data_IF_509987290369
#
_entry.id   IF_509987290369
#
_cell.length_a   1.000
_cell.length_b   1.000
_cell.length_c   1.000
_cell.angle_alpha   90.00
_cell.angle_beta   90.00
_cell.angle_gamma   90.00
#
_symmetry.space_group_name_H-M   'P 1'
#
loop_
_entity.id
_entity.type
_entity.pdbx_description
1 polymer ?
#
# COMPACT_ATOMS: atom_id res chain seq x y z
N UNK A 1 -29.00 12.66 2.97
CA UNK A 1 -27.95 12.34 4.06
C UNK A 1 -27.64 10.96 4.06
N UNK A 2 -29.12 10.41 3.55
CA UNK A 2 -28.70 9.33 3.79
C UNK A 2 -28.25 7.91 2.49
N UNK A 3 -27.14 8.26 1.85
CA UNK A 3 -26.55 7.70 0.78
C UNK A 3 -25.04 7.55 1.22
N UNK A 4 -24.78 7.57 2.45
CA UNK A 4 -23.31 7.16 3.01
C UNK A 4 -23.09 5.74 2.72
N UNK A 5 -21.91 5.66 1.51
CA UNK A 5 -21.47 4.26 1.97
C UNK A 5 -20.41 4.11 3.43
N UNK A 6 -21.52 2.80 3.50
CA UNK A 6 -21.02 2.23 5.33
C UNK A 6 -20.17 1.50 4.80
N UNK A 7 -18.74 1.01 5.71
CA UNK A 7 -17.46 0.74 5.26
C UNK A 7 -17.16 0.03 6.59
N UNK A 8 -18.76 -0.11 7.69
CA UNK A 8 -18.48 -1.04 8.51
C UNK A 8 -18.56 -3.00 8.39
N UNK A 9 -17.59 -3.48 8.08
CA UNK A 9 -17.65 -5.13 8.29
C UNK A 9 -17.20 -5.53 9.44
N UNK A 10 -18.38 -6.90 9.74
CA UNK A 10 -18.15 -7.58 11.11
C UNK A 10 -17.70 -8.74 11.02
N UNK A 11 -16.02 -9.50 10.46
CA UNK A 11 -15.98 -10.46 10.55
C UNK A 11 -15.45 -11.03 11.31
N UNK A 12 -16.53 -12.37 11.70
CA UNK A 12 -16.14 -13.34 12.83
C UNK A 12 -14.45 -13.77 12.64
N UNK A 13 -13.83 -13.42 13.46
CA UNK A 13 -12.47 -13.73 13.71
C UNK A 13 -11.47 -12.88 14.64
N UNK A 14 -10.59 -13.56 14.90
CA UNK A 14 -9.37 -12.82 16.35
C UNK A 14 -8.84 -11.63 14.86
N UNK A 15 -9.03 -10.51 14.79
CA UNK A 15 -8.36 -9.86 14.19
C UNK A 15 -7.39 -9.14 15.25
N UNK A 16 -6.13 -9.02 15.58
CA UNK A 16 -5.12 -8.85 15.89
C UNK A 16 -4.74 -7.32 15.49
N UNK A 17 -5.57 -6.36 15.92
CA UNK A 17 -5.20 -4.67 15.78
C UNK A 17 -4.06 -4.58 16.31
N UNK A 18 -2.33 -3.95 15.64
CA UNK A 18 -1.24 -3.89 16.32
C UNK A 18 -1.48 -2.12 16.53
N UNK A 19 -2.29 -1.72 16.03
CA UNK A 19 -2.06 -0.43 15.69
C UNK A 19 -1.60 -0.10 14.54
N UNK A 20 -1.14 1.66 14.28
CA UNK A 20 0.52 2.05 13.19
C UNK A 20 1.32 2.26 13.69
N UNK A 21 1.65 1.08 14.84
CA UNK A 21 3.37 1.16 15.13
C UNK A 21 4.11 2.41 15.05
N UNK A 22 3.66 3.79 15.49
CA UNK A 22 3.77 4.83 15.12
C UNK A 22 4.57 5.20 16.81
N UNK A 23 4.24 4.62 17.30
CA UNK A 23 4.85 4.95 18.83
C UNK A 23 6.46 5.07 19.28
N UNK A 24 6.79 5.89 19.16
CA UNK A 24 8.33 6.64 19.62
C UNK A 24 9.13 7.36 18.07
N UNK A 25 7.75 6.87 16.96
CA UNK A 25 8.53 7.19 15.92
C UNK A 25 8.42 8.80 15.80
N UNK A 26 7.64 9.36 16.53
CA UNK A 26 7.69 10.97 16.25
C UNK A 26 7.84 11.31 17.62
N UNK A 27 8.32 11.84 18.13
CA UNK A 27 8.59 12.95 19.39
C UNK A 27 8.82 14.66 19.37
N UNK A 28 8.05 14.77 20.55
CA UNK A 28 7.81 16.50 20.65
C UNK A 28 8.91 17.22 20.12
N UNK A 29 10.26 17.02 20.36
CA UNK A 29 11.58 17.37 19.80
C UNK A 29 11.59 17.12 18.00
N UNK A 30 11.00 16.33 17.14
CA UNK A 30 10.70 16.63 15.92
C UNK A 30 9.67 17.60 15.37
N UNK A 31 8.56 16.93 16.41
CA UNK A 31 7.40 18.09 15.80
C UNK A 31 7.45 19.52 16.12
N UNK A 32 8.61 19.96 17.37
CA UNK A 32 8.53 21.50 17.79
C UNK A 32 9.32 22.25 16.03
N UNK A 33 10.41 20.92 15.99
CA UNK A 33 11.50 21.62 14.62
C UNK A 33 10.47 21.17 13.31
N UNK A 34 9.53 20.95 13.22
CA UNK A 34 8.39 20.95 11.74
C UNK A 34 8.74 19.50 11.37
N UNK A 35 9.36 18.39 11.68
CA UNK A 35 9.75 17.11 10.87
C UNK A 35 8.58 15.97 11.34
N UNK A 36 7.32 16.44 10.58
CA UNK A 36 5.92 15.96 11.00
C UNK A 36 5.48 15.28 9.72
N UNK A 37 6.11 15.50 8.42
CA UNK A 37 5.62 15.11 7.14
C UNK A 37 6.31 14.39 6.61
N UNK A 38 6.52 13.19 6.12
CA UNK A 38 7.14 12.37 5.19
C UNK A 38 8.57 12.79 4.24
N UNK A 39 7.98 14.03 3.26
CA UNK A 39 8.77 14.48 2.63
C UNK A 39 10.14 15.56 3.25
N UNK A 40 9.82 16.09 4.30
CA UNK A 40 10.38 16.93 5.08
C UNK A 40 11.59 16.06 5.76
N UNK A 41 11.22 14.97 6.41
CA UNK A 41 12.04 13.71 6.59
C UNK A 41 12.97 13.50 5.92
N UNK A 42 12.28 12.59 4.95
CA UNK A 42 13.25 11.90 4.12
C UNK A 42 14.23 13.42 3.33
N UNK A 43 13.55 14.60 3.22
CA UNK A 43 14.27 15.14 2.30
C UNK A 43 15.54 15.87 3.39
N UNK A 44 15.85 15.71 4.31
CA UNK A 44 17.05 15.55 5.34
C UNK A 44 17.99 14.62 5.23
N UNK A 45 17.46 13.49 5.68
CA UNK A 45 17.89 12.12 4.79
C UNK A 45 18.67 11.84 3.68
N UNK A 46 17.76 12.48 2.09
CA UNK A 46 18.14 12.37 1.08
C UNK A 46 19.69 13.47 1.20
N UNK A 47 19.53 14.40 1.88
CA UNK A 47 20.44 15.64 1.41
C UNK A 47 21.81 14.90 2.32
N UNK A 48 21.62 14.17 3.25
CA UNK A 48 22.77 13.74 4.08
C UNK A 48 23.38 12.88 2.77
N UNK A 49 22.63 12.10 2.64
CA UNK A 49 23.60 10.87 1.36
C UNK A 49 23.91 11.52 0.19
N UNK A 50 23.49 12.30 0.14
CA UNK A 50 23.86 13.33 -0.94
C UNK A 50 25.67 14.15 -0.38
N UNK A 51 25.53 14.41 0.59
CA UNK A 51 26.99 14.82 1.00
C UNK A 51 27.58 13.44 1.16
N UNK A 52 27.30 12.39 1.44
CA UNK A 52 28.00 11.21 1.34
C UNK A 52 28.52 10.91 0.25
N UNK A 53 27.70 11.30 -0.76
CA UNK A 53 27.71 10.90 -2.77
C UNK A 53 29.28 12.17 -3.18
N UNK A 54 29.42 13.44 -2.90
CA UNK A 54 30.18 14.44 -3.12
C UNK A 54 29.35 14.94 -4.34
N UNK A 55 27.90 14.98 -4.70
CA UNK A 55 27.25 15.36 -6.03
C UNK A 55 26.79 16.65 -5.99
N UNK A 56 27.07 17.42 -6.54
CA UNK A 56 26.41 18.84 -6.62
C UNK A 56 24.78 18.79 -6.73
N UNK A 57 24.14 19.68 -5.81
CA UNK A 57 22.21 19.33 -5.79
C UNK A 57 21.76 19.07 -7.33
N UNK A 58 22.34 19.66 -8.33
CA UNK A 58 21.71 19.41 -9.93
C UNK A 58 22.01 18.31 -10.37
N UNK A 59 23.22 17.80 -9.79
CA UNK A 59 23.58 16.64 -10.79
C UNK A 59 22.73 15.00 -9.53
N UNK A 60 22.53 15.44 -8.28
CA UNK A 60 22.43 14.62 -7.35
C UNK A 60 20.92 14.73 -8.00
N UNK A 61 19.51 15.29 -7.90
CA UNK A 61 18.61 15.90 -8.37
C UNK A 61 18.23 15.00 -10.14
N UNK A 62 19.49 15.05 -10.84
CA UNK A 62 19.24 14.17 -12.21
C UNK A 62 18.99 13.01 -11.97
N UNK A 63 20.11 12.56 -11.19
CA UNK A 63 20.25 11.05 -10.95
C UNK A 63 18.99 10.40 -9.84
N UNK A 64 18.31 11.26 -9.15
CA UNK A 64 17.14 11.08 -8.53
C UNK A 64 15.80 10.92 -9.70
N UNK A 65 15.79 11.99 -10.67
CA UNK A 65 15.20 11.81 -11.45
C UNK A 65 15.27 10.85 -12.83
N UNK A 66 16.71 10.32 -12.91
CA UNK A 66 16.85 8.85 -13.81
C UNK A 66 16.35 7.85 -13.09
N UNK A 67 16.36 7.75 -11.98
CA UNK A 67 15.95 6.61 -10.77
C UNK A 67 14.33 6.57 -10.80
N UNK A 68 13.74 7.55 -10.86
CA UNK A 68 12.18 7.37 -10.91
C UNK A 68 11.79 7.98 -12.68
N UNK A 69 12.26 8.16 -13.59
CA UNK A 69 11.74 7.62 -14.85
C UNK A 69 11.58 6.48 -15.18
N UNK A 70 12.57 5.69 -14.61
CA UNK A 70 12.28 4.10 -14.62
C UNK A 70 10.96 3.55 -13.95
N UNK A 71 10.91 4.33 -12.73
CA UNK A 71 9.46 3.08 -11.79
C UNK A 71 8.42 3.88 -12.85
N UNK A 72 8.13 5.46 -13.45
CA UNK A 72 7.50 5.90 -13.67
C UNK A 72 7.06 5.23 -15.05
N UNK A 73 7.76 4.46 -16.22
CA UNK A 73 7.77 3.85 -17.34
C UNK A 73 7.03 2.35 -16.94
N UNK A 74 7.74 1.56 -15.50
CA UNK A 74 6.82 0.72 -15.45
C UNK A 74 5.64 0.82 -15.30
N UNK A 75 5.07 1.80 -14.10
CA UNK A 75 3.83 2.08 -13.49
C UNK A 75 3.33 2.33 -14.94
N UNK A 76 3.83 3.21 -15.64
CA UNK A 76 2.58 3.38 -17.21
C UNK A 76 2.07 2.16 -17.71
N UNK A 77 2.77 0.87 -17.63
CA UNK A 77 2.33 -0.15 -18.08
C UNK A 77 1.78 -0.53 -17.42
N UNK A 78 1.45 -0.78 -15.96
CA UNK A 78 0.82 -1.70 -15.23
C UNK A 78 -0.77 -0.96 -15.22
N UNK A 79 -1.31 -2.22 -14.97
CA UNK A 79 -2.90 -1.65 -15.00
C UNK A 79 -3.53 -1.39 -13.97
N UNK A 80 -3.11 -1.67 -12.71
CA UNK A 80 -3.13 -1.20 -11.69
C UNK A 80 -2.58 -0.41 -11.08
N UNK A 81 -1.61 1.05 -11.90
CA UNK A 81 -1.29 2.15 -11.40
C UNK A 81 -1.92 3.30 -11.24
N UNK A 82 -1.98 3.66 -10.16
CA UNK A 82 -2.95 5.12 -9.75
C UNK A 82 -2.28 6.45 -10.62
N UNK A 83 -1.21 6.15 -11.43
CA UNK A 83 -0.79 7.39 -12.26
C UNK A 83 0.09 6.52 -13.23
N UNK A 84 -0.43 6.06 -14.03
CA UNK A 84 0.02 5.64 -15.03
C UNK A 84 0.67 6.74 -16.47
N UNK A 85 1.26 7.60 -15.59
CA UNK A 85 1.44 8.51 -16.96
C UNK A 85 3.35 7.70 -16.91
N UNK A 86 3.70 7.66 -17.72
CA UNK A 86 5.48 7.59 -18.31
C UNK A 86 5.74 9.06 -18.03
N UNK A 87 7.16 9.56 -17.13
CA UNK A 87 8.07 10.84 -17.49
C UNK A 87 9.06 10.79 -17.80
N UNK A 88 9.23 11.84 -18.35
CA UNK A 88 10.98 11.84 -19.00
C UNK A 88 11.95 12.64 -17.45
N UNK A 89 13.50 12.22 -17.20
CA UNK A 89 13.98 12.80 -16.13
C UNK A 89 13.71 14.24 -16.64
N UNK A 90 13.60 14.92 -17.54
CA UNK A 90 13.60 16.16 -17.55
C UNK A 90 12.05 16.61 -17.14
N UNK A 91 11.17 16.35 -17.55
CA UNK A 91 9.81 17.01 -16.56
C UNK A 91 9.47 16.49 -15.14
N UNK A 92 10.49 15.30 -14.51
CA UNK A 92 10.15 15.32 -13.22
C UNK A 92 11.52 16.09 -12.22
N UNK A 93 12.65 16.12 -12.82
CA UNK A 93 13.09 17.66 -12.45
C UNK A 93 13.13 19.00 -12.41
N UNK A 94 12.15 19.01 -13.41
CA UNK A 94 11.97 20.71 -13.92
C UNK A 94 10.88 21.10 -13.24
N UNK A 95 11.53 22.44 -11.75
CA UNK A 95 10.11 22.71 -11.19
C UNK A 95 9.42 24.11 -12.52
N UNK A 96 8.21 23.41 -12.23
CA UNK A 96 7.17 24.55 -12.42
C UNK A 96 6.09 25.02 -12.11
N UNK A 97 5.12 25.42 -12.54
CA UNK A 97 4.00 25.96 -11.60
C UNK A 97 3.54 24.75 -11.05
N UNK A 98 2.97 23.53 -12.30
CA UNK A 98 2.16 21.70 -12.01
C UNK A 98 3.59 20.75 -11.59
N UNK A 99 4.85 21.59 -11.38
CA UNK A 99 5.76 20.38 -10.64
C UNK A 99 6.73 21.48 -9.66
N UNK A 100 5.99 22.14 -8.50
CA UNK A 100 6.56 22.85 -7.55
C UNK A 100 7.50 22.05 -6.63
N UNK A 101 8.31 22.96 -6.01
CA UNK A 101 8.82 22.22 -4.84
C UNK A 101 7.90 21.84 -3.70
N UNK A 102 8.28 20.69 -3.36
CA UNK A 102 7.51 20.01 -1.68
C UNK A 102 8.45 20.70 -0.83
N UNK A 103 9.45 19.54 -0.33
CA UNK A 103 10.13 19.94 0.25
C UNK A 103 11.75 19.81 -0.02
N UNK A 104 13.05 20.26 -0.42
CA UNK A 104 14.34 20.04 -0.79
C UNK A 104 14.49 18.60 -0.21
N UNK A 105 15.29 17.99 -1.36
CA UNK A 105 15.19 18.01 -2.62
C UNK A 105 14.51 17.95 -3.73
N UNK A 106 13.02 17.40 -3.44
CA UNK A 106 11.92 16.98 -4.10
C UNK A 106 10.90 17.85 -4.63
N UNK A 107 11.08 18.41 -6.17
CA UNK A 107 9.93 18.30 -6.72
C UNK A 107 8.72 17.68 -6.23
N UNK A 108 7.27 18.45 -6.71
CA UNK A 108 6.19 17.55 -6.38
C UNK A 108 6.04 15.89 -7.15
N UNK A 109 6.35 15.66 -8.55
CA UNK A 109 6.48 14.75 -9.24
C UNK A 109 7.24 13.48 -8.67
N UNK A 110 7.94 13.95 -7.82
CA UNK A 110 9.21 12.87 -6.99
C UNK A 110 8.86 12.73 -5.85
N UNK A 111 7.41 13.05 -5.43
CA UNK A 111 6.75 12.59 -3.71
C UNK A 111 5.57 11.69 -4.34
N UNK A 112 5.57 10.99 -3.50
CA UNK A 112 4.14 10.13 -3.58
C UNK A 112 3.21 10.54 -3.26
N UNK A 113 1.97 9.66 -4.04
CA UNK A 113 0.23 10.39 -3.46
C UNK A 113 -0.13 9.32 -2.74
N UNK A 114 -0.57 9.72 -2.08
CA UNK A 114 -1.09 9.26 -0.78
C UNK A 114 -2.31 8.75 -1.07
N UNK A 115 -3.55 9.32 -1.85
CA UNK A 115 -5.03 9.10 -2.08
C UNK A 115 -5.20 8.13 -3.47
N UNK A 116 -4.90 6.74 -2.72
CA UNK A 116 -5.84 5.82 -4.04
C UNK A 116 -6.56 4.70 -2.83
N UNK A 117 -7.34 4.58 -3.99
CA UNK A 117 -8.64 3.23 -3.43
C UNK A 117 -7.62 1.70 -3.96
N UNK A 118 -7.21 1.20 -3.59
CA UNK A 118 -6.34 0.07 -3.58
C UNK A 118 -6.41 -0.95 -2.04
N UNK A 119 -6.49 -2.29 -2.45
CA UNK A 119 -6.09 -3.48 -1.76
C UNK A 119 -5.23 -4.54 -2.50
N UNK A 120 -4.60 -5.52 -1.98
CA UNK A 120 -3.82 -6.58 -2.30
C UNK A 120 -3.81 -6.89 -1.01
N UNK A 121 -4.09 -8.72 -1.23
CA UNK A 121 -4.01 -9.69 -0.54
C UNK A 121 -2.72 -10.67 -0.73
N UNK A 122 -1.61 -11.41 0.03
CA UNK A 122 -1.11 -12.48 -0.39
C UNK A 122 -1.06 -13.94 0.80
N UNK A 123 -1.56 -15.41 0.67
CA UNK A 123 -1.65 -15.93 1.07
C UNK A 123 -0.27 -16.56 1.05
N UNK A 124 0.03 -17.10 2.17
CA UNK A 124 1.32 -17.72 2.38
C UNK A 124 0.68 -19.24 2.97
N UNK A 125 1.60 -20.10 2.75
CA UNK A 125 1.39 -21.70 3.15
C UNK A 125 3.08 -22.35 2.85
N UNK A 126 2.89 -23.14 4.09
CA UNK A 126 4.15 -24.30 4.14
C UNK A 126 4.03 -25.18 2.64
N UNK A 127 5.28 -25.88 2.24
CA UNK A 127 5.93 -26.62 1.38
C UNK A 127 4.55 -27.58 1.31
N UNK A 128 4.38 -28.19 2.19
CA UNK A 128 3.41 -29.51 2.40
C UNK A 128 2.57 -30.05 1.25
N UNK A 129 1.84 -31.34 1.45
CA UNK A 129 1.02 -31.78 -0.25
C UNK A 129 0.13 -30.92 -0.28
N UNK A 130 0.42 -30.10 -1.41
CA UNK A 130 -0.90 -29.69 -2.28
C UNK A 130 -2.15 -30.87 -2.65
N UNK A 131 -2.73 -31.35 -2.11
CA UNK A 131 -3.88 -32.38 -2.05
C UNK A 131 -4.90 -31.63 -1.50
N UNK A 132 -5.64 -31.18 -2.03
CA UNK A 132 -7.26 -30.80 -1.45
C UNK A 132 -8.41 -29.42 -1.45
N UNK A 133 -7.53 -28.35 -1.91
CA UNK A 133 -8.17 -27.28 -1.99
C UNK A 133 -9.06 -27.06 -2.96
N UNK A 134 -9.99 -26.93 -2.83
CA UNK A 134 -11.52 -26.50 -3.49
C UNK A 134 -11.87 -25.57 -2.77
N UNK A 135 -11.45 -23.95 -3.21
CA UNK A 135 -12.03 -22.78 -3.04
C UNK A 135 -13.52 -22.77 -3.22
N UNK A 136 -14.67 -22.95 -2.76
CA UNK A 136 -16.15 -22.58 -3.00
C UNK A 136 -16.18 -20.62 -3.14
N UNK A 137 -16.65 -20.41 -4.16
CA UNK A 137 -16.64 -19.05 -4.94
C UNK A 137 -17.73 -18.18 -3.72
N UNK A 138 -18.26 -18.36 -2.61
CA UNK A 138 -18.76 -17.96 -1.93
C UNK A 138 -19.39 -18.06 -0.46
N UNK A 139 -19.08 -17.17 0.55
CA UNK A 139 -18.35 -17.69 1.96
C UNK A 139 -17.31 -18.15 2.09
N UNK A 140 -16.66 -16.95 3.30
CA UNK A 140 -15.46 -17.31 3.63
C UNK A 140 -14.72 -18.27 4.51
N UNK A 141 -13.92 -18.88 4.37
CA UNK A 141 -13.28 -20.05 4.88
C UNK A 141 -12.65 -19.68 6.13
N UNK A 142 -13.50 -20.93 7.35
CA UNK A 142 -12.54 -20.82 8.48
C UNK A 142 -12.02 -22.13 7.94
N UNK A 143 -10.52 -22.23 7.94
CA UNK A 143 -10.22 -24.20 7.77
C UNK A 143 -9.46 -24.49 8.63
N UNK A 144 -10.26 -25.67 9.40
CA UNK A 144 -9.39 -26.05 10.66
C UNK A 144 -8.85 -27.09 9.90
N UNK A 145 -7.35 -27.65 9.79
CA UNK A 145 -7.12 -28.30 9.51
C UNK A 145 -6.97 -29.70 10.60
N UNK A 146 -7.72 -30.34 10.42
CA UNK A 146 -8.24 -31.82 11.14
C UNK A 146 -7.11 -32.98 10.64
N UNK A 147 -6.17 -33.00 11.64
CA UNK A 147 -5.22 -33.93 10.88
C UNK A 147 -6.36 -35.87 11.04
N UNK A 148 -6.52 -36.37 10.12
CA UNK A 148 -6.85 -37.87 9.90
C UNK A 148 -6.99 -38.64 11.07
N UNK A 149 -8.43 -39.17 11.02
CA UNK A 149 -8.72 -40.39 12.36
C UNK A 149 -9.82 -39.27 13.21
N UNK A 150 -10.84 -39.28 12.54
CA UNK A 150 -11.86 -39.51 12.97
C UNK A 150 -12.94 -38.78 12.23
N UNK A 151 -14.38 -40.27 11.82
CA UNK A 151 -15.79 -39.67 11.24
C UNK A 151 -16.26 -38.40 10.61
N UNK A 152 -16.03 -38.22 8.77
CA UNK A 152 -17.11 -38.11 8.59
C UNK A 152 -18.53 -36.74 9.70
N UNK A 153 -18.62 -35.74 9.75
CA UNK A 153 -19.77 -35.64 10.01
C UNK A 153 -19.92 -33.88 9.81
N UNK A 154 -20.71 -34.20 8.49
CA UNK A 154 -20.61 -33.09 7.61
C UNK A 154 -21.89 -32.08 8.47
N UNK A 155 -22.08 -31.28 8.59
CA UNK A 155 -22.75 -30.80 9.36
C UNK A 155 -23.60 -29.77 8.09
N UNK A 156 -24.87 -30.44 7.52
CA UNK A 156 -25.62 -30.06 6.63
C UNK A 156 -26.15 -29.11 7.43
N UNK A 157 -25.79 -26.97 7.75
CA UNK A 157 -27.28 -26.60 7.82
C UNK A 157 -28.14 -26.20 7.17
N UNK A 158 -29.39 -26.09 7.62
CA UNK A 158 -30.59 -26.28 6.85
C UNK A 158 -30.99 -24.92 6.50
N UNK A 159 -31.66 -25.42 4.43
CA UNK A 159 -31.47 -24.06 4.28
C UNK A 159 -32.92 -23.78 3.94
N UNK A 160 -32.73 -22.11 4.46
CA UNK A 160 -33.81 -20.77 4.56
C UNK A 160 -34.50 -21.06 3.32
N UNK A 161 -35.62 -21.03 3.19
CA UNK A 161 -36.09 -21.63 1.99
C UNK A 161 -36.86 -19.65 1.53
N UNK A 162 -36.47 -19.18 0.56
CA UNK A 162 -36.71 -17.99 -0.41
C UNK A 162 -37.99 -18.44 -0.63
N UNK A 163 -39.53 -18.01 0.06
CA UNK A 163 -40.71 -18.38 -0.76
C UNK A 163 -41.03 -17.05 -0.98
N UNK A 164 -40.57 -16.25 -2.32
CA UNK A 164 -41.81 -15.60 -3.35
C UNK A 164 -43.10 -15.58 -3.09
N UNK A 165 -43.76 -15.06 -2.35
CA UNK A 165 -44.92 -14.41 -2.30
C UNK A 165 -45.49 -13.70 -3.53
N UNK A 166 -46.67 -13.55 -4.37
CA UNK A 166 -46.77 -12.75 -5.18
C UNK A 166 -47.74 -11.66 -4.72
#
# INVERSE_FOLDING_TARGET
>A
MDNRPDFSETVEGSLEDRGHGLEGLISRYTVIHGLVDAPTQYGLLENARRAGTGLGPAEYLRSMGELFASFTKVAAANPFAAAPVERSVEELITVTESNRMIAEPYPRLLVARDQVNQGAAALLMSVGPRSGWVCHRRTGCICTATPTWLSKVCWTAPTWGMRRRR
#
